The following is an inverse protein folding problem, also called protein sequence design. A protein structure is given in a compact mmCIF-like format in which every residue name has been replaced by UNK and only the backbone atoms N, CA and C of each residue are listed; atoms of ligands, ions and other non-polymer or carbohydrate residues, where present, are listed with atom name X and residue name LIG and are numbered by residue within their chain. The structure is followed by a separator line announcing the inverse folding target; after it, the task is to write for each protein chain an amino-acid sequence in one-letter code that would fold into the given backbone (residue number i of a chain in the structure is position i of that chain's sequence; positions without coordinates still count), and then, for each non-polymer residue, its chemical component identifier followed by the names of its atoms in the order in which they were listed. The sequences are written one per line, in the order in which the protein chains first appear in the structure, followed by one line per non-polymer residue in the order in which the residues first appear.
data_IF_058543043243
#
_entry.id   IF_058543043243
#
_cell.length_a   1.000
_cell.length_b   1.000
_cell.length_c   1.000
_cell.angle_alpha   90.00
_cell.angle_beta   90.00
_cell.angle_gamma   90.00
#
_symmetry.space_group_name_H-M   'P 1'
#
loop_
_entity.id
_entity.type
_entity.pdbx_description
1 polymer ?
#
# COMPACT_ATOMS: atom_id res chain seq x y z
N UNK A 1 -32.88 45.22 12.22
CA UNK A 1 -31.18 45.29 12.21
C UNK A 1 -30.78 43.86 13.34
N UNK A 2 -30.75 42.78 13.14
CA UNK A 2 -30.19 41.59 13.61
C UNK A 2 -30.68 40.05 13.40
N UNK A 3 -30.83 40.05 12.70
CA UNK A 3 -30.66 38.73 11.78
C UNK A 3 -29.06 38.06 11.00
N UNK A 4 -28.06 39.16 11.85
CA UNK A 4 -27.00 38.63 11.46
C UNK A 4 -26.28 37.04 11.31
N UNK A 5 -26.08 36.17 9.98
CA UNK A 5 -25.25 34.99 9.61
C UNK A 5 -25.28 33.97 10.36
N UNK A 6 -26.10 33.24 10.86
CA UNK A 6 -25.96 32.00 10.70
C UNK A 6 -24.93 31.45 9.70
N UNK A 7 -23.55 31.80 9.71
CA UNK A 7 -22.58 30.61 8.83
C UNK A 7 -22.61 29.40 8.96
N UNK A 8 -23.62 28.69 8.02
CA UNK A 8 -24.03 27.75 8.24
C UNK A 8 -22.41 26.85 7.45
N UNK A 9 -21.50 26.47 8.37
CA UNK A 9 -20.46 25.57 8.05
C UNK A 9 -21.09 24.32 7.40
N UNK A 10 -21.27 24.60 6.77
CA UNK A 10 -21.48 23.40 5.75
C UNK A 10 -20.08 21.91 6.37
N UNK A 11 -20.56 21.15 7.11
CA UNK A 11 -19.59 20.40 7.11
C UNK A 11 -19.92 19.03 5.95
N UNK A 12 -19.23 19.33 4.71
CA UNK A 12 -19.60 18.23 3.83
C UNK A 12 -19.27 16.98 4.19
N UNK A 13 -20.20 16.06 3.69
CA UNK A 13 -20.19 14.67 4.49
C UNK A 13 -18.96 14.01 3.60
N UNK A 14 -18.25 12.80 4.54
CA UNK A 14 -17.13 12.50 5.04
C UNK A 14 -17.07 11.71 3.16
N UNK A 15 -15.79 12.01 2.48
CA UNK A 15 -15.19 11.48 1.37
C UNK A 15 -15.55 9.57 1.49
N UNK A 16 -16.34 8.60 0.99
CA UNK A 16 -16.11 7.37 1.32
C UNK A 16 -14.52 7.01 0.41
N UNK A 17 -14.07 6.21 1.60
CA UNK A 17 -12.77 5.49 1.44
C UNK A 17 -12.48 5.14 0.17
N UNK A 18 -13.19 4.32 -0.46
CA UNK A 18 -13.25 3.89 -2.41
C UNK A 18 -13.06 5.20 -3.47
N UNK A 19 -13.38 6.34 -3.02
CA UNK A 19 -13.16 7.74 -3.64
C UNK A 19 -12.34 8.28 -3.41
N UNK A 20 -11.68 8.13 -1.79
CA UNK A 20 -10.04 8.63 -1.67
C UNK A 20 -9.24 7.51 -2.24
N UNK A 21 -9.52 6.32 -2.48
CA UNK A 21 -8.45 5.47 -2.91
C UNK A 21 -8.34 5.44 -4.56
N UNK A 22 -9.51 5.64 -5.05
CA UNK A 22 -9.60 5.95 -6.52
C UNK A 22 -8.40 7.58 -6.80
N UNK A 23 -8.78 8.04 -6.11
CA UNK A 23 -7.82 9.59 -6.34
C UNK A 23 -6.33 9.06 -6.49
N UNK A 24 -6.00 8.41 -5.24
CA UNK A 24 -4.70 8.11 -4.92
C UNK A 24 -4.20 6.96 -6.19
N UNK A 25 -5.07 6.11 -7.06
CA UNK A 25 -4.85 5.70 -8.03
C UNK A 25 -4.84 6.38 -9.28
N UNK A 26 -5.41 7.13 -9.22
CA UNK A 26 -5.62 8.32 -10.34
C UNK A 26 -4.64 9.35 -10.59
N UNK A 27 -3.46 9.77 -9.39
CA UNK A 27 -2.25 10.40 -9.19
C UNK A 27 -1.17 10.06 -9.16
N UNK A 28 -1.04 8.89 -9.13
CA UNK A 28 -0.21 7.99 -9.20
C UNK A 28 0.25 7.35 -10.55
N UNK A 29 1.54 8.30 -10.84
CA UNK A 29 2.27 8.71 -12.25
C UNK A 29 2.76 7.16 -12.62
N UNK A 30 2.79 6.84 -13.89
CA UNK A 30 3.51 6.03 -14.47
C UNK A 30 5.29 6.28 -13.92
N UNK A 31 5.72 5.44 -13.05
CA UNK A 31 7.24 5.51 -13.06
C UNK A 31 8.11 5.11 -14.08
N UNK A 32 9.13 5.38 -15.00
CA UNK A 32 10.54 5.02 -16.00
C UNK A 32 11.18 4.28 -14.95
N UNK A 33 11.13 2.94 -15.79
CA UNK A 33 12.60 2.16 -14.85
C UNK A 33 13.95 2.93 -14.70
N UNK A 34 14.66 3.14 -13.08
CA UNK A 34 15.29 3.45 -12.87
C UNK A 34 16.87 3.04 -13.39
N UNK A 35 17.11 2.12 -13.42
CA UNK A 35 17.86 0.87 -13.45
C UNK A 35 18.09 0.12 -14.60
N UNK A 36 19.66 -0.59 -15.08
CA UNK A 36 19.68 -1.41 -15.70
C UNK A 36 20.84 -2.11 -14.74
N UNK A 37 20.58 -3.43 -14.32
CA UNK A 37 21.76 -4.18 -13.88
C UNK A 37 22.34 -5.80 -15.38
N UNK A 38 23.37 -5.25 -15.59
CA UNK A 38 24.06 -6.03 -16.35
C UNK A 38 24.52 -7.37 -15.08
N UNK A 39 24.08 -8.34 -15.13
CA UNK A 39 25.10 -9.31 -14.17
C UNK A 39 25.17 -10.65 -15.98
N UNK A 40 26.30 -10.52 -16.66
CA UNK A 40 26.56 -11.51 -17.44
C UNK A 40 25.42 -11.70 -18.68
N UNK A 41 24.66 -11.96 -19.29
CA UNK A 41 24.05 -12.26 -20.59
C UNK A 41 22.59 -11.64 -20.03
N UNK A 42 22.42 -11.49 -18.78
CA UNK A 42 20.73 -11.05 -17.98
C UNK A 42 20.58 -9.48 -17.77
N UNK A 43 19.97 -8.87 -18.58
CA UNK A 43 19.48 -7.63 -18.43
C UNK A 43 17.99 -7.58 -17.99
N UNK A 44 17.90 -7.17 -16.84
CA UNK A 44 16.65 -6.41 -16.26
C UNK A 44 16.63 -5.15 -15.87
N UNK A 45 16.16 -4.58 -15.91
CA UNK A 45 15.40 -2.97 -15.47
C UNK A 45 14.25 -3.45 -14.14
N UNK A 46 14.93 -2.70 -13.26
CA UNK A 46 13.93 -2.69 -12.24
C UNK A 46 13.41 -1.12 -12.00
N UNK A 47 12.65 -1.07 -11.00
CA UNK A 47 12.16 -0.03 -10.65
C UNK A 47 12.68 -0.21 -9.26
N UNK A 48 13.18 0.77 -8.64
CA UNK A 48 13.78 0.61 -7.09
C UNK A 48 12.03 0.63 -6.61
N UNK A 49 11.95 -0.66 -5.12
CA UNK A 49 10.88 -0.24 -4.26
C UNK A 49 10.35 1.00 -3.46
N UNK A 50 11.71 1.81 -3.11
CA UNK A 50 11.83 2.65 -2.98
C UNK A 50 10.83 3.31 -3.52
N UNK A 51 11.01 4.11 -4.43
CA UNK A 51 10.32 5.32 -5.49
C UNK A 51 9.00 4.94 -5.44
N UNK A 52 9.01 3.65 -5.92
CA UNK A 52 7.20 2.61 -5.68
C UNK A 52 6.47 4.03 -4.57
N UNK A 53 7.59 3.25 -2.92
CA UNK A 53 7.15 3.57 -1.79
C UNK A 53 6.93 4.84 -2.03
N UNK A 54 7.57 5.69 -2.33
CA UNK A 54 7.83 7.57 -2.25
C UNK A 54 6.33 7.98 -2.98
N UNK A 55 6.12 7.72 -4.17
CA UNK A 55 5.07 7.94 -4.97
C UNK A 55 3.38 7.87 -4.15
N UNK A 56 3.34 6.54 -3.91
CA UNK A 56 2.54 6.20 -3.61
C UNK A 56 2.31 6.66 -2.06
N UNK A 57 3.13 6.59 -1.08
CA UNK A 57 2.40 6.90 0.06
C UNK A 57 2.47 8.70 -0.11
N UNK A 58 3.13 9.25 -0.94
CA UNK A 58 2.76 10.89 -1.07
C UNK A 58 1.19 11.31 -1.29
N UNK A 59 0.61 10.42 -2.55
CA UNK A 59 -0.66 10.12 -2.90
C UNK A 59 -2.04 9.96 -1.70
N UNK A 60 -1.34 8.97 -0.81
CA UNK A 60 -1.74 8.23 0.36
C UNK A 60 -1.71 9.20 1.34
N UNK A 61 -1.11 9.99 1.92
CA UNK A 61 -1.38 11.36 3.08
C UNK A 61 -2.04 12.32 2.14
N UNK A 62 -2.00 12.67 1.04
CA UNK A 62 -3.09 14.22 0.75
C UNK A 62 -4.16 13.69 0.65
N UNK A 63 -4.86 12.24 0.70
CA UNK A 63 -5.90 11.78 1.02
C UNK A 63 -6.36 11.21 2.59
N UNK A 64 -5.19 11.80 3.06
CA UNK A 64 -5.55 11.14 4.59
C UNK A 64 -5.32 9.56 4.78
N UNK A 65 -4.90 8.66 4.27
CA UNK A 65 -5.06 7.48 4.36
C UNK A 65 -3.71 6.98 5.06
N UNK A 66 -3.71 6.03 6.00
CA UNK A 66 -2.54 5.51 6.69
C UNK A 66 -2.93 3.97 6.56
N UNK A 67 -1.70 3.20 6.79
CA UNK A 67 -1.31 1.80 5.93
C UNK A 67 -0.54 0.80 7.36
N UNK A 68 -1.31 -0.06 8.03
CA UNK A 68 -0.55 -1.09 8.70
C UNK A 68 -0.58 -2.29 8.65
N UNK A 69 0.11 -3.33 9.10
CA UNK A 69 -0.14 -4.61 9.42
C UNK A 69 -0.99 -4.98 10.64
N UNK A 70 -2.17 -5.27 10.29
CA UNK A 70 -3.00 -6.22 11.34
C UNK A 70 -3.44 -7.45 11.90
N UNK A 71 -2.80 -8.42 10.82
CA UNK A 71 -2.32 -9.70 11.21
C UNK A 71 -1.45 -10.34 10.00
N UNK A 72 -0.73 -11.22 10.53
CA UNK A 72 0.27 -12.09 9.96
C UNK A 72 0.18 -13.39 10.50
N UNK A 73 0.17 -14.40 9.28
CA UNK A 73 -0.54 -15.76 9.91
C UNK A 73 0.63 -16.40 9.14
N UNK A 74 1.18 -17.60 9.12
CA UNK A 74 1.85 -18.40 8.29
C UNK A 74 1.13 -19.89 8.65
N UNK A 75 0.73 -19.67 6.91
CA UNK A 75 -0.06 -21.04 6.28
C UNK A 75 -0.15 -22.50 5.88
N UNK A 76 1.87 -22.31 5.81
CA UNK A 76 2.47 -23.73 5.15
C UNK A 76 3.46 -23.63 6.05
N UNK A 77 4.03 -24.44 7.01
CA UNK A 77 5.32 -24.45 8.23
C UNK A 77 6.07 -26.34 7.45
N UNK A 78 5.40 -26.71 6.24
CA UNK A 78 5.76 -28.33 5.95
C UNK A 78 7.41 -28.01 5.13
N UNK A 79 7.97 -28.84 5.65
CA UNK A 79 9.79 -28.67 5.20
C UNK A 79 10.21 -27.24 4.99
N UNK A 80 10.65 -26.86 3.68
CA UNK A 80 11.40 -25.99 3.41
C UNK A 80 10.43 -24.94 3.12
N UNK A 81 9.13 -24.99 3.33
CA UNK A 81 8.40 -23.92 2.48
C UNK A 81 7.73 -22.84 3.36
N UNK A 82 7.94 -21.73 3.49
CA UNK A 82 6.80 -21.31 4.16
C UNK A 82 6.01 -20.02 3.62
N UNK A 83 5.04 -20.41 3.53
CA UNK A 83 3.72 -19.32 3.13
C UNK A 83 3.51 -18.44 4.62
N UNK A 84 3.84 -17.04 4.02
CA UNK A 84 3.17 -16.12 5.02
C UNK A 84 1.81 -15.41 3.97
N UNK A 85 0.89 -14.93 5.19
CA UNK A 85 0.34 -14.39 4.76
C UNK A 85 -0.56 -13.20 5.93
N UNK A 86 -0.32 -11.88 5.20
CA UNK A 86 -0.28 -10.80 5.97
C UNK A 86 -1.57 -9.79 5.65
N UNK A 87 -2.17 -8.95 6.74
CA UNK A 87 -3.27 -8.64 6.50
C UNK A 87 -3.26 -7.09 6.74
N UNK A 88 -3.15 -6.05 5.78
CA UNK A 88 -2.95 -4.75 6.04
C UNK A 88 -4.39 -4.26 6.12
N UNK A 89 -4.46 -3.18 7.18
CA UNK A 89 -5.63 -2.09 6.78
C UNK A 89 -5.18 -0.72 6.58
N UNK A 90 -5.85 -0.49 5.49
CA UNK A 90 -5.66 0.83 5.13
C UNK A 90 -7.30 1.75 5.76
N UNK A 91 -7.29 3.18 6.46
CA UNK A 91 -7.75 3.38 7.35
C UNK A 91 -7.61 4.80 6.58
N UNK A 92 -8.99 5.58 6.75
CA UNK A 92 -9.04 7.20 6.34
C UNK A 92 -9.40 7.76 7.97
N UNK A 93 -8.31 8.50 8.09
CA UNK A 93 -8.21 9.01 9.78
C UNK A 93 -9.61 10.18 9.93
N UNK A 94 -9.81 10.19 8.88
CA UNK A 94 -11.23 11.51 9.27
C UNK A 94 -12.47 10.67 10.40
N UNK A 95 -12.79 9.46 9.49
CA UNK A 95 -14.18 9.01 9.85
C UNK A 95 -13.49 7.77 10.33
N UNK A 96 -12.29 6.92 10.47
CA UNK A 96 -11.85 5.58 10.52
C UNK A 96 -12.68 5.00 9.40
N UNK A 97 -13.12 4.97 8.42
CA UNK A 97 -13.33 3.83 7.92
C UNK A 97 -12.41 3.50 7.07
N UNK A 98 -12.32 1.79 6.81
CA UNK A 98 -11.50 1.39 6.65
C UNK A 98 -11.90 0.34 5.76
N UNK A 99 -10.16 -0.24 5.05
CA UNK A 99 -10.34 -1.64 4.26
C UNK A 99 -9.46 -2.39 4.71
N UNK A 100 -9.35 -3.68 4.71
CA UNK A 100 -8.41 -4.97 4.58
C UNK A 100 -8.23 -5.77 3.91
N UNK A 101 -6.83 -5.59 3.51
CA UNK A 101 -5.93 -5.99 2.39
C UNK A 101 -5.12 -7.27 2.85
N UNK A 102 -5.58 -8.54 1.82
CA UNK A 102 -4.87 -9.56 2.45
C UNK A 102 -3.58 -9.80 1.33
N UNK A 103 -2.65 -10.05 1.79
CA UNK A 103 -1.18 -10.63 0.71
C UNK A 103 -1.04 -11.74 1.26
N UNK A 104 -0.75 -12.71 0.36
CA UNK A 104 0.36 -13.84 0.50
C UNK A 104 1.67 -13.70 -0.72
N UNK A 105 2.65 -14.26 0.45
CA UNK A 105 3.92 -14.40 0.24
C UNK A 105 4.19 -15.88 0.59
N UNK A 106 4.89 -16.75 -0.39
CA UNK A 106 5.90 -17.62 0.06
C UNK A 106 7.43 -17.73 -0.29
N UNK A 107 8.32 -18.19 0.54
CA UNK A 107 9.67 -18.42 0.31
C UNK A 107 9.98 -19.96 0.57
N UNK A 108 11.31 -20.47 -0.50
CA UNK A 108 11.34 -21.76 -0.39
C UNK A 108 12.82 -21.26 0.05
N UNK A 109 13.40 -22.20 1.41
CA UNK A 109 14.36 -21.80 1.94
C UNK A 109 15.10 -23.26 1.35
N UNK A 110 16.12 -22.82 0.58
CA UNK A 110 16.85 -24.25 -0.54
C UNK A 110 18.23 -24.49 0.83
N UNK A 111 18.06 -25.44 1.28
CA UNK A 111 19.56 -25.66 2.32
C UNK A 111 20.18 -26.26 1.40
N UNK A 112 21.43 -25.59 0.39
CA UNK A 112 22.27 -26.91 0.15
C UNK A 112 23.09 -27.48 0.87
N UNK A 113 22.50 -28.64 0.99
CA UNK A 113 23.33 -30.17 1.86
C UNK A 113 24.26 -30.57 1.14
N UNK A 114 25.62 -29.56 1.63
CA UNK A 114 27.09 -29.84 1.27
C UNK A 114 26.94 -31.61 1.39
N UNK A 115 27.11 -32.09 0.44
CA UNK A 115 27.84 -33.55 0.34
C UNK A 115 29.74 -33.65 0.10
#
# INVERSE_FOLDING_TARGET
MTEEIKDEILESEPVLIYQKIFDVMSNVEYMPKDGKVEFGKTKYSYLSAEKIVENVRKEMIKQKLIIWPIACTTENTAGSEKDITATYRILAVEDGSFIDVQVTGGGHDSTRANS
#
